data_IF_119294086896
#
_entry.id   IF_119294086896
#
_cell.length_a   1.000
_cell.length_b   1.000
_cell.length_c   1.000
_cell.angle_alpha   90.00
_cell.angle_beta   90.00
_cell.angle_gamma   90.00
#
_symmetry.space_group_name_H-M   'P 1'
#
loop_
_entity.id
_entity.type
_entity.pdbx_description
1 polymer ?
#
# COMPACT_ATOMS: atom_id res chain seq x y z
N UNK A 1 26.87 7.48 6.08
CA UNK A 1 25.68 7.04 6.58
C UNK A 1 25.08 8.30 8.48
N UNK A 2 24.10 9.03 8.38
CA UNK A 2 23.65 9.30 8.90
C UNK A 2 23.70 8.41 10.42
N UNK A 3 24.30 9.31 11.52
CA UNK A 3 23.32 8.78 12.80
C UNK A 3 22.22 7.82 13.11
N UNK A 4 21.66 6.75 13.34
CA UNK A 4 20.62 6.53 13.54
C UNK A 4 19.66 7.30 14.30
N UNK A 5 19.51 8.24 15.05
CA UNK A 5 19.28 9.13 16.02
C UNK A 5 19.14 10.42 15.08
N UNK A 6 19.62 10.89 14.66
CA UNK A 6 19.79 11.85 13.40
C UNK A 6 18.21 11.68 12.46
N UNK A 7 18.52 10.20 11.95
CA UNK A 7 17.30 10.00 11.56
C UNK A 7 15.45 10.13 12.09
N UNK A 8 15.48 10.21 13.34
CA UNK A 8 14.78 10.58 14.20
C UNK A 8 14.35 12.23 14.23
N UNK A 9 15.40 12.97 14.24
CA UNK A 9 15.05 14.61 14.91
C UNK A 9 15.25 15.54 14.06
N UNK A 10 16.12 15.17 12.72
CA UNK A 10 17.14 16.19 12.05
C UNK A 10 15.83 16.88 11.31
N UNK A 11 14.51 16.55 11.46
CA UNK A 11 13.59 17.54 10.50
C UNK A 11 12.46 17.54 11.51
N UNK A 12 11.84 17.50 12.60
CA UNK A 12 10.77 16.49 13.33
C UNK A 12 8.64 17.34 12.67
N UNK A 13 9.38 18.56 12.40
CA UNK A 13 7.40 19.21 11.75
C UNK A 13 7.30 18.97 10.28
N UNK A 14 8.49 18.92 9.34
CA UNK A 14 8.54 18.43 7.96
C UNK A 14 8.19 16.71 7.72
N UNK A 15 8.85 16.50 8.75
CA UNK A 15 8.53 14.46 9.44
C UNK A 15 6.77 14.46 9.50
N UNK A 16 6.49 14.95 10.37
CA UNK A 16 4.81 14.90 10.93
C UNK A 16 4.32 15.58 9.98
N UNK A 17 4.43 16.20 9.11
CA UNK A 17 3.39 16.99 7.67
C UNK A 17 3.49 15.99 6.79
N UNK A 18 4.45 15.53 6.54
CA UNK A 18 4.78 14.62 5.53
C UNK A 18 4.52 13.29 5.68
N UNK A 19 4.23 12.74 7.50
CA UNK A 19 3.63 11.45 7.53
C UNK A 19 2.08 11.55 7.77
N UNK A 20 1.41 12.98 7.30
CA UNK A 20 0.27 13.03 7.90
C UNK A 20 -0.66 13.19 6.48
N UNK A 21 0.45 13.85 5.51
CA UNK A 21 -0.09 13.92 4.37
C UNK A 21 -0.24 12.74 3.69
N UNK A 22 0.84 11.85 3.58
CA UNK A 22 1.44 10.28 3.42
C UNK A 22 -0.05 9.46 3.89
N UNK A 23 -0.75 9.40 4.95
CA UNK A 23 -1.59 8.31 6.27
C UNK A 23 -3.00 8.75 5.23
N UNK A 24 -3.06 10.10 4.68
CA UNK A 24 -4.43 10.53 4.16
C UNK A 24 -4.58 9.69 2.84
N UNK A 25 -3.37 9.59 2.25
CA UNK A 25 -3.22 9.35 1.08
C UNK A 25 -3.12 7.75 0.47
N UNK A 26 -2.50 6.98 1.52
CA UNK A 26 -2.11 5.61 1.54
C UNK A 26 -3.85 5.05 1.38
N UNK A 27 -4.71 5.18 2.57
CA UNK A 27 -6.11 4.77 2.49
C UNK A 27 -6.54 4.69 1.45
N UNK A 28 -7.37 5.23 0.35
CA UNK A 28 -7.61 5.42 -0.31
C UNK A 28 -6.97 4.47 -1.73
N UNK A 29 -6.18 4.87 -1.62
CA UNK A 29 -5.40 3.42 -2.28
C UNK A 29 -5.30 2.13 -2.22
N UNK A 30 -5.36 2.28 -0.51
CA UNK A 30 -4.98 0.54 -0.41
C UNK A 30 -6.47 -0.41 -0.07
N UNK A 31 -7.12 0.76 -0.07
CA UNK A 31 -9.06 0.37 -0.02
C UNK A 31 -9.33 -0.27 -1.49
N UNK A 32 -8.53 0.26 -2.64
CA UNK A 32 -8.63 0.90 -3.89
C UNK A 32 -7.94 -0.86 -4.22
N UNK A 33 -7.13 -1.29 -3.75
CA UNK A 33 -6.24 -2.38 -4.36
C UNK A 33 -6.78 -3.58 -3.07
N UNK A 34 -7.33 -3.71 -1.93
CA UNK A 34 -7.84 -4.81 -1.11
C UNK A 34 -9.71 -4.99 -2.10
N UNK A 35 -10.19 -4.18 -2.83
CA UNK A 35 -11.32 -4.40 -3.81
C UNK A 35 -10.19 -5.04 -5.10
N UNK A 36 -9.82 -4.77 -5.63
CA UNK A 36 -9.22 -5.66 -6.98
C UNK A 36 -8.80 -6.86 -6.32
N UNK A 37 -8.17 -6.98 -4.82
CA UNK A 37 -7.88 -8.22 -4.21
C UNK A 37 -9.21 -9.42 -4.32
N UNK A 38 -10.36 -8.37 -4.26
CA UNK A 38 -11.11 -9.16 -3.84
C UNK A 38 -11.24 -9.81 -2.24
N UNK A 39 -10.74 -8.87 -1.28
CA UNK A 39 -11.29 -9.05 -0.09
C UNK A 39 -11.29 -8.11 0.87
N UNK A 40 -11.49 -7.65 2.16
CA UNK A 40 -11.85 -6.91 2.86
C UNK A 40 -11.55 -5.77 2.88
N UNK A 41 -11.21 -4.41 2.58
CA UNK A 41 -10.24 -3.34 2.98
C UNK A 41 -9.62 -3.07 4.53
N UNK A 42 -10.35 -3.73 5.31
CA UNK A 42 -9.75 -3.81 6.65
C UNK A 42 -8.35 -4.04 6.35
N UNK A 43 -8.12 -5.81 5.83
CA UNK A 43 -7.05 -6.77 5.47
C UNK A 43 -5.23 -5.59 5.47
N UNK A 44 -6.11 -4.53 3.81
CA UNK A 44 -5.04 -3.41 3.69
C UNK A 44 -4.87 -2.93 4.33
N UNK A 45 -5.86 -2.42 5.08
CA UNK A 45 -5.56 -0.98 6.15
C UNK A 45 -4.52 -1.96 7.77
N UNK A 46 -5.08 -2.98 7.67
CA UNK A 46 -3.78 -3.67 8.87
C UNK A 46 -2.43 -3.81 8.53
N UNK A 47 -2.15 -4.66 6.64
CA UNK A 47 -1.16 -4.44 6.27
C UNK A 47 -0.48 -3.08 6.18
N UNK A 48 -1.10 -2.13 6.13
CA UNK A 48 -0.45 -0.71 5.83
C UNK A 48 0.26 0.20 7.20
N UNK A 49 -0.35 -0.45 8.69
CA UNK A 49 -0.34 0.06 9.68
C UNK A 49 1.07 -0.99 9.82
N UNK A 50 0.84 -1.76 9.98
CA UNK A 50 1.95 -3.01 10.03
C UNK A 50 3.55 -2.09 9.66
N UNK A 51 3.42 -1.77 8.15
CA UNK A 51 4.27 -1.71 7.20
C UNK A 51 4.79 -0.58 7.34
N UNK A 52 3.77 0.53 7.91
CA UNK A 52 4.05 1.74 8.12
C UNK A 52 5.18 2.20 9.27
N UNK A 53 4.92 1.47 10.63
CA UNK A 53 4.91 0.85 11.90
C UNK A 53 6.72 0.83 11.86
N UNK A 54 6.56 -1.07 11.62
CA UNK A 54 7.83 -1.73 11.54
C UNK A 54 8.71 -1.19 10.23
N UNK A 55 8.61 -0.37 9.55
CA UNK A 55 9.58 -0.06 8.41
C UNK A 55 9.99 1.47 8.74
N UNK A 56 9.42 2.12 9.70
CA UNK A 56 10.13 3.22 10.88
C UNK A 56 11.07 2.66 11.36
N UNK A 57 10.69 1.54 12.27
CA UNK A 57 12.04 1.10 13.15
C UNK A 57 13.06 -0.55 12.02
N UNK A 58 12.58 -1.13 11.43
CA UNK A 58 13.24 -2.05 10.97
C UNK A 58 14.05 -1.58 9.45
N UNK A 59 13.15 -1.00 9.04
CA UNK A 59 13.66 -0.44 7.27
C UNK A 59 15.00 -0.21 6.97
N UNK A 60 15.47 0.05 5.86
CA UNK A 60 16.74 0.30 5.40
C UNK A 60 16.46 1.76 5.07
N UNK A 61 15.55 2.35 4.41
CA UNK A 61 14.87 3.72 3.66
C UNK A 61 14.64 4.29 4.98
N UNK A 62 14.85 5.27 5.14
CA UNK A 62 14.30 6.48 5.88
C UNK A 62 13.16 7.19 5.00
N UNK A 63 11.92 7.84 5.27
CA UNK A 63 11.11 8.51 4.45
C UNK A 63 10.20 7.61 3.55
N UNK A 64 10.52 6.49 3.09
CA UNK A 64 10.17 5.20 2.15
C UNK A 64 8.61 4.46 2.53
N UNK A 65 8.01 5.27 2.48
CA UNK A 65 6.34 4.36 2.45
C UNK A 65 5.79 3.28 2.16
N UNK A 66 5.74 2.27 3.11
CA UNK A 66 5.04 0.98 2.51
C UNK A 66 3.74 0.66 2.95
N UNK A 67 3.12 -0.37 2.16
CA UNK A 67 2.04 -0.54 2.34
C UNK A 67 1.51 -1.88 1.88
N UNK A 68 -0.11 -1.94 1.90
CA UNK A 68 -0.59 -2.94 0.91
C UNK A 68 -0.62 -2.55 -0.53
N UNK A 69 -0.14 -3.35 -1.34
CA UNK A 69 0.38 -2.77 -3.02
C UNK A 69 -0.49 -3.37 -3.88
N UNK A 70 -0.58 -2.85 -4.72
CA UNK A 70 -1.79 -3.00 -5.97
C UNK A 70 -0.88 -4.41 -6.47
N UNK A 71 0.42 -3.98 -6.80
CA UNK A 71 0.93 -4.98 -7.88
C UNK A 71 1.17 -6.43 -7.19
N UNK A 72 0.76 -6.56 -5.71
CA UNK A 72 0.90 -8.11 -5.05
C UNK A 72 -0.71 -8.22 -4.89
N UNK A 73 -1.48 -7.45 -5.05
CA UNK A 73 -3.01 -7.63 -5.33
C UNK A 73 -3.39 -8.10 -6.04
N UNK A 74 -2.91 -7.85 -7.48
CA UNK A 74 -2.85 -8.81 -8.81
C UNK A 74 -2.43 -10.27 -8.11
N UNK A 75 -1.40 -10.65 -7.88
CA UNK A 75 -0.91 -11.81 -7.52
C UNK A 75 -2.09 -12.90 -7.15
N UNK A 76 -2.29 -12.06 -5.85
CA UNK A 76 -3.53 -13.25 -5.13
C UNK A 76 -4.76 -13.21 -5.60
N UNK A 77 -4.97 -12.57 -6.46
CA UNK A 77 -6.64 -12.65 -7.13
C UNK A 77 -7.30 -13.98 -7.54
N UNK A 78 -6.49 -14.72 -8.09
CA UNK A 78 -6.70 -16.36 -8.46
C UNK A 78 -7.01 -16.75 -7.24
N UNK A 79 -5.44 -16.61 -6.50
CA UNK A 79 -5.50 -17.19 -5.32
C UNK A 79 -6.89 -17.16 -3.79
N UNK A 80 -7.34 -15.93 -3.68
CA UNK A 80 -8.54 -15.89 -3.26
C UNK A 80 -9.62 -16.17 -3.38
N UNK A 81 -10.07 -16.23 -5.01
CA UNK A 81 -10.76 -17.06 -5.63
C UNK A 81 -11.24 -18.18 -5.46
N UNK A 82 -9.99 -18.90 -5.86
CA UNK A 82 -10.46 -20.56 -5.71
C UNK A 82 -9.75 -21.07 -4.14
N UNK A 83 -9.01 -20.30 -3.75
CA UNK A 83 -9.15 -21.08 -2.19
C UNK A 83 -9.30 -20.50 -1.14
N UNK A 84 -9.51 -19.18 -1.25
CA UNK A 84 -10.08 -18.47 0.28
C UNK A 84 -8.99 -17.66 0.48
N UNK A 85 -9.45 -16.75 1.36
CA UNK A 85 -8.56 -15.45 1.88
C UNK A 85 -7.04 -16.42 3.32
N UNK A 86 -7.60 -17.44 3.97
CA UNK A 86 -6.64 -18.49 4.27
C UNK A 86 -5.12 -18.55 3.97
N UNK A 87 -5.31 -19.11 2.57
CA UNK A 87 -4.28 -19.42 1.69
C UNK A 87 -3.88 -18.28 1.18
N UNK A 88 -4.46 -17.05 1.27
CA UNK A 88 -4.00 -15.65 1.40
C UNK A 88 -2.69 -15.29 2.06
N UNK A 89 -2.91 -15.57 3.24
CA UNK A 89 -2.10 -15.40 4.38
C UNK A 89 -1.06 -16.28 4.62
N UNK A 90 -1.27 -17.31 4.44
CA UNK A 90 -0.27 -18.55 4.38
C UNK A 90 0.88 -17.94 3.06
N UNK A 91 0.58 -17.82 2.13
CA UNK A 91 1.09 -17.19 0.97
C UNK A 91 1.82 -15.59 1.53
N UNK A 92 1.26 -14.60 2.15
CA UNK A 92 1.93 -13.69 2.70
C UNK A 92 3.05 -13.86 3.50
N UNK A 93 2.95 -14.85 4.51
CA UNK A 93 3.94 -15.28 5.79
C UNK A 93 5.03 -15.89 4.88
N UNK A 94 4.89 -16.92 3.84
CA UNK A 94 5.95 -17.37 3.03
C UNK A 94 6.44 -16.43 1.99
N UNK A 95 5.66 -15.80 1.66
CA UNK A 95 6.58 -15.23 0.65
C UNK A 95 7.20 -13.63 1.79
N UNK A 96 6.84 -13.36 2.53
CA UNK A 96 7.92 -12.74 3.80
C UNK A 96 9.14 -13.70 4.22
N UNK A 97 9.15 -14.67 4.34
CA UNK A 97 10.39 -16.08 5.06
C UNK A 97 11.19 -15.69 3.54
N UNK A 98 10.39 -15.92 1.86
CA UNK A 98 11.37 -15.81 1.11
C UNK A 98 12.53 -14.28 1.42
N UNK A 99 11.40 -13.23 0.90
CA UNK A 99 12.02 -12.19 0.89
C UNK A 99 13.09 -11.81 2.10
N UNK A 100 12.80 -12.59 3.39
CA UNK A 100 13.79 -12.51 4.34
C UNK A 100 15.18 -12.90 4.05
N UNK A 101 15.05 -13.88 3.16
CA UNK A 101 16.13 -15.22 2.99
C UNK A 101 16.60 -14.35 1.93
N UNK A 102 16.58 -13.22 0.94
CA UNK A 102 16.81 -13.03 0.05
C UNK A 102 17.67 -11.69 0.41
N UNK A 103 17.05 -11.28 1.41
CA UNK A 103 17.78 -9.95 2.39
C UNK A 103 19.15 -10.14 2.80
N UNK A 104 18.78 -11.45 3.41
CA UNK A 104 19.92 -12.52 4.43
C UNK A 104 21.23 -12.52 3.01
N UNK A 105 21.38 -12.96 2.20
CA UNK A 105 22.19 -13.58 0.90
C UNK A 105 21.99 -12.07 -0.13
N UNK A 106 21.59 -11.07 0.52
CA UNK A 106 22.43 -9.38 -0.21
C UNK A 106 21.89 -9.42 -1.66
N UNK A 107 20.40 -10.38 -1.96
CA UNK A 107 19.79 -9.99 -3.35
C UNK A 107 19.28 -8.63 -3.75
N UNK A 108 18.99 -8.28 -2.83
CA UNK A 108 19.23 -6.65 -2.92
C UNK A 108 19.85 -5.82 -3.94
N UNK A 109 21.34 -5.92 -3.29
CA UNK A 109 22.42 -5.35 -4.09
C UNK A 109 22.64 -5.84 -5.35
N UNK A 110 21.65 -7.06 -6.48
CA UNK A 110 21.37 -7.33 -8.10
C UNK A 110 20.60 -5.85 -8.38
N UNK A 111 20.12 -5.55 -7.78
CA UNK A 111 18.87 -4.50 -8.42
C UNK A 111 19.87 -3.43 -9.13
N UNK A 112 21.17 -3.29 -8.82
CA UNK A 112 21.90 -1.96 -9.43
C UNK A 112 22.28 -2.80 -10.89
N UNK A 113 22.12 -4.24 -11.37
CA UNK A 113 22.25 -4.59 -12.47
C UNK A 113 20.98 -4.87 -13.41
N UNK A 114 19.94 -4.09 -12.75
CA UNK A 114 18.66 -4.25 -13.65
C UNK A 114 18.78 -3.19 -14.67
N UNK A 115 18.35 -2.60 -15.88
CA UNK A 115 18.73 -1.85 -16.89
C UNK A 115 17.41 -1.20 -16.55
N UNK A 116 17.38 0.27 -16.55
CA UNK A 116 16.84 1.31 -15.74
C UNK A 116 15.33 0.98 -17.35
N UNK A 117 15.57 0.76 -18.01
CA UNK A 117 14.55 0.27 -19.19
C UNK A 117 12.96 -0.71 -18.85
N UNK A 118 13.95 -1.56 -18.11
CA UNK A 118 13.48 -2.50 -17.67
C UNK A 118 12.04 -2.58 -16.44
N UNK A 119 12.73 -1.27 -15.40
CA UNK A 119 12.32 -1.26 -14.62
C UNK A 119 11.10 0.26 -14.49
N UNK A 120 11.26 1.19 -15.66
CA UNK A 120 9.98 1.53 -16.45
C UNK A 120 9.29 0.96 -17.04
N UNK A 121 9.30 -0.17 -17.64
CA UNK A 121 8.41 -1.38 -18.46
C UNK A 121 7.56 -1.93 -17.32
N UNK A 122 8.23 -2.36 -16.32
CA UNK A 122 7.40 -2.99 -15.05
C UNK A 122 6.44 -2.04 -14.27
N UNK A 123 6.67 -0.66 -14.26
CA UNK A 123 6.00 0.18 -13.88
C UNK A 123 4.67 0.41 -14.70
N UNK A 124 5.09 0.29 -16.00
CA UNK A 124 4.20 0.92 -17.01
C UNK A 124 3.26 -0.26 -16.86
N UNK A 125 3.48 -1.38 -17.06
CA UNK A 125 2.65 -2.52 -16.91
C UNK A 125 1.51 -2.74 -15.94
N UNK A 126 1.87 -2.33 -14.82
CA UNK A 126 1.83 -2.34 -13.28
C UNK A 126 0.23 -1.30 -13.68
N UNK A 127 0.95 -0.35 -14.17
CA UNK A 127 -0.55 0.95 -13.92
C UNK A 127 -1.35 0.92 -15.58
N UNK A 128 -1.00 -0.49 -16.19
CA UNK A 128 -1.76 -0.53 -17.19
C UNK A 128 -2.71 -1.39 -17.03
N UNK A 129 -2.03 -2.34 -16.50
CA UNK A 129 -2.81 -3.97 -15.13
C UNK A 129 -3.91 -3.44 -14.26
N UNK A 130 -3.58 -2.69 -13.48
CA UNK A 130 -4.07 -1.70 -12.40
C UNK A 130 -5.54 -0.82 -13.05
N UNK A 131 -5.26 0.07 -14.28
CA UNK A 131 -5.96 0.74 -14.91
C UNK A 131 -7.35 0.02 -15.60
N UNK A 132 -6.91 -1.08 -15.86
CA UNK A 132 -7.84 -1.98 -16.79
C UNK A 132 -8.74 -2.76 -15.67
N UNK A 133 -8.51 -3.17 -14.37
CA UNK A 133 -9.09 -3.53 -13.21
C UNK A 133 -10.34 -2.53 -12.94
N UNK A 134 -9.71 -1.18 -12.88
CA UNK A 134 -10.42 -0.32 -12.34
C UNK A 134 -11.77 0.16 -13.42
N UNK A 135 -11.28 -0.37 -14.26
CA UNK A 135 -12.47 0.00 -15.58
C UNK A 135 -13.99 -1.16 -15.59
N UNK A 136 -13.20 -2.45 -14.91
CA UNK A 136 -14.21 -3.74 -14.39
C UNK A 136 -14.95 -3.20 -13.28
N UNK A 137 -13.95 -2.56 -12.73
CA UNK A 137 -14.95 -2.23 -11.47
C UNK A 137 -16.17 -0.68 -11.64
N UNK A 138 -15.50 0.08 -12.78
CA UNK A 138 -16.42 0.70 -13.38
C UNK A 138 -17.74 0.70 -13.98
N UNK A 139 -17.41 -0.25 -14.91
CA UNK A 139 -18.45 -1.28 -15.67
C UNK A 139 -19.78 -1.72 -15.24
N UNK A 140 -20.78 -1.20 -15.37
CA UNK A 140 -22.23 -1.39 -14.72
C UNK A 140 -22.61 -0.41 -13.48
N UNK A 141 -21.69 -0.03 -12.96
CA UNK A 141 -22.58 1.40 -12.38
C UNK A 141 -23.05 2.71 -12.25
N UNK A 142 -23.93 2.86 -13.91
CA UNK A 142 -24.89 3.81 -14.53
C UNK A 142 -23.91 4.89 -14.60
N UNK A 143 -24.78 5.62 -15.45
CA UNK A 143 -24.60 7.32 -15.41
C UNK A 143 -24.05 7.95 -14.62
N UNK A 144 -24.67 7.85 -13.25
CA UNK A 144 -23.91 8.77 -12.58
C UNK A 144 -22.56 8.02 -11.65
N UNK A 145 -22.23 6.57 -11.70
CA UNK A 145 -20.81 6.41 -11.20
C UNK A 145 -19.62 7.00 -11.93
N UNK A 146 -19.94 7.05 -13.75
CA UNK A 146 -19.24 8.11 -14.60
C UNK A 146 -19.13 8.77 -14.52
N UNK A 147 -20.00 9.57 -14.07
CA UNK A 147 -20.16 10.99 -13.94
C UNK A 147 -19.15 11.49 -12.66
N UNK A 148 -19.07 10.56 -11.71
CA UNK A 148 -18.21 10.82 -10.33
C UNK A 148 -17.27 10.49 -10.53
N UNK A 149 -16.73 9.25 -11.08
CA UNK A 149 -15.44 8.95 -11.40
C UNK A 149 -14.78 10.11 -12.85
N UNK A 150 -14.95 10.93 -13.52
CA UNK A 150 -14.87 11.12 -14.57
C UNK A 150 -14.54 13.08 -13.75
N UNK A 151 -15.89 13.57 -12.64
CA UNK A 151 -15.16 14.55 -12.09
C UNK A 151 -14.16 13.95 -11.21
N UNK A 152 -13.83 13.06 -10.54
CA UNK A 152 -12.57 12.48 -10.10
C UNK A 152 -11.58 12.79 -10.25
N UNK A 153 -11.33 12.65 -11.40
CA UNK A 153 -10.44 12.37 -13.00
C UNK A 153 -9.98 13.70 -12.98
N UNK A 154 -10.76 14.82 -13.60
CA UNK A 154 -10.81 16.25 -13.52
C UNK A 154 -10.12 16.75 -12.30
N UNK A 155 -10.77 16.85 -10.90
CA UNK A 155 -9.96 16.94 -9.80
C UNK A 155 -9.02 16.69 -9.71
N UNK A 156 -8.57 15.34 -9.91
CA UNK A 156 -7.31 15.43 -9.80
C UNK A 156 -5.96 15.43 -11.16
N UNK A 157 -6.66 16.34 -12.02
CA UNK A 157 -5.91 16.55 -13.00
C UNK A 157 -5.74 18.48 -13.23
N UNK A 158 -6.87 19.00 -12.63
CA UNK A 158 -6.80 19.94 -12.62
C UNK A 158 -6.29 20.50 -11.21
N UNK A 159 -6.18 20.05 -9.68
CA UNK A 159 -6.46 20.75 -8.59
C UNK A 159 -5.13 20.76 -8.43
N UNK A 160 -3.81 20.24 -8.42
CA UNK A 160 -2.30 20.48 -8.89
C UNK A 160 -1.89 21.91 -9.25
N UNK A 161 -2.78 22.31 -10.31
CA UNK A 161 -2.71 23.79 -10.69
C UNK A 161 -2.47 24.61 -10.10
N UNK A 162 -3.80 24.71 -8.69
CA UNK A 162 -4.21 25.50 -8.01
C UNK A 162 -3.21 25.52 -6.60
N UNK A 163 -3.06 24.16 -6.07
CA UNK A 163 -2.07 24.07 -5.07
C UNK A 163 -1.44 22.75 -5.20
N UNK A 164 -0.49 22.70 -4.30
CA UNK A 164 0.40 21.11 -4.90
C UNK A 164 0.97 21.21 -2.94
N UNK A 165 -0.40 22.02 -2.31
CA UNK A 165 -0.23 21.33 -0.83
C UNK A 165 -0.67 20.09 -0.39
N UNK A 166 -1.55 19.68 -1.16
CA UNK A 166 -2.20 18.67 -0.39
C UNK A 166 -2.99 18.08 -1.89
N UNK A 167 -2.39 16.08 -1.24
CA UNK A 167 -2.97 15.52 -2.55
C UNK A 167 -3.99 15.18 -3.20
N UNK A 168 -4.20 15.77 -4.65
CA UNK A 168 -5.27 15.44 -5.19
C UNK A 168 -6.05 14.69 -5.39
N UNK A 169 -6.04 13.26 -5.28
CA UNK A 169 -6.54 12.22 -4.36
C UNK A 169 -7.24 12.36 -3.70
N UNK A 170 -6.80 13.00 -2.57
CA UNK A 170 -7.76 13.20 -1.14
C UNK A 170 -8.88 14.20 -1.39
N UNK A 171 -7.89 15.35 -2.34
CA UNK A 171 -9.78 16.33 -2.65
C UNK A 171 -10.48 15.57 -3.68
N UNK A 172 -9.96 14.72 -4.45
CA UNK A 172 -10.69 14.30 -4.94
C UNK A 172 -11.78 13.78 -4.57
N UNK A 173 -11.55 12.93 -3.64
CA UNK A 173 -12.43 11.80 -2.62
C UNK A 173 -12.72 12.71 -1.91
N UNK A 174 -12.73 13.27 -1.04
CA UNK A 174 -13.16 14.47 -0.32
C UNK A 174 -14.77 15.41 -0.83
N UNK A 175 -14.44 15.49 -2.27
CA UNK A 175 -15.42 16.15 -3.32
C UNK A 175 -16.42 15.56 -3.57
N UNK A 176 -15.97 14.17 -4.01
CA UNK A 176 -16.61 13.26 -4.74
C UNK A 176 -18.30 12.43 -3.65
N UNK A 177 -17.31 12.16 -2.37
CA UNK A 177 -17.81 11.71 -1.41
C UNK A 177 -18.92 12.94 -0.62
N UNK A 178 -18.51 14.10 -0.71
CA UNK A 178 -19.83 15.57 -0.27
C UNK A 178 -20.80 15.18 -1.35
N UNK A 179 -20.44 15.40 -2.55
CA UNK A 179 -21.30 15.00 -3.77
C UNK A 179 -22.40 14.03 -3.91
N UNK A 180 -21.52 12.82 -3.67
CA UNK A 180 -22.38 11.54 -3.40
C UNK A 180 -23.50 12.05 -2.37
N UNK A 181 -23.22 11.69 -1.01
CA UNK A 181 -23.68 12.30 0.02
C UNK A 181 -25.24 13.39 0.25
N UNK A 182 -24.77 14.94 -0.42
CA UNK A 182 -25.31 16.16 -0.58
C UNK A 182 -26.59 15.96 -1.53
N UNK A 183 -25.99 15.02 -2.71
CA UNK A 183 -26.81 14.97 -3.74
C UNK A 183 -27.91 13.37 -3.70
N UNK A 184 -27.89 13.06 -2.36
CA UNK A 184 -28.10 11.65 -2.10
C UNK A 184 -27.96 10.21 -3.62
N UNK A 185 -26.96 10.34 -4.08
CA UNK A 185 -26.41 9.74 -5.15
C UNK A 185 -26.61 8.27 -4.41
N UNK A 186 -27.68 7.30 -5.01
CA UNK A 186 -27.48 6.07 -4.74
C UNK A 186 -26.39 5.55 -5.43
N UNK A 187 -24.69 5.51 -5.15
CA UNK A 187 -23.98 4.14 -5.25
C UNK A 187 -23.16 3.56 -4.48
N UNK A 188 -22.56 2.62 -4.85
CA UNK A 188 -21.83 1.43 -4.04
C UNK A 188 -20.84 2.01 -3.22
N UNK A 189 -20.83 1.94 -1.72
CA UNK A 189 -19.65 2.65 -0.59
C UNK A 189 -18.91 1.80 -0.56
N UNK A 190 -18.06 1.64 0.20
CA UNK A 190 -16.65 0.97 0.97
C UNK A 190 -17.84 0.38 1.86
N UNK A 191 -18.44 0.77 2.77
CA UNK A 191 -19.45 -0.17 3.45
C UNK A 191 -20.11 -1.19 3.17
N UNK A 192 -20.77 -1.26 2.12
CA UNK A 192 -21.31 -2.08 0.92
C UNK A 192 -20.54 -3.53 0.79
N UNK A 193 -19.26 -3.32 0.48
CA UNK A 193 -18.18 -4.01 0.49
C UNK A 193 -17.60 -4.54 1.28
N UNK A 194 -17.95 -4.17 2.36
CA UNK A 194 -17.36 -4.64 3.99
C UNK A 194 -17.41 -3.93 4.98
N UNK A 195 -18.06 -4.42 6.06
CA UNK A 195 -18.03 -3.20 7.44
C UNK A 195 -16.86 -3.30 8.12
N UNK A 196 -16.40 -1.64 7.75
CA UNK A 196 -15.02 -1.44 8.60
C UNK A 196 -15.54 -1.22 9.83
N UNK A 197 -15.47 -1.88 10.88
CA UNK A 197 -15.76 -1.67 12.49
C UNK A 197 -14.27 -1.92 13.05
N UNK A 198 -13.97 -1.13 13.36
CA UNK A 198 -12.89 -0.73 14.22
C UNK A 198 -12.71 -2.32 15.24
N UNK A 199 -12.23 -2.92 14.64
CA UNK A 199 -11.70 -4.50 15.33
C UNK A 199 -10.76 -4.68 15.65
N UNK A 200 -9.48 -5.23 16.06
CA UNK A 200 -8.52 -5.35 16.09
C UNK A 200 -7.91 -6.67 15.21
N UNK A 201 -7.16 -6.55 14.63
CA UNK A 201 -7.09 -8.11 13.61
C UNK A 201 -6.82 -9.35 14.40
N UNK A 202 -6.65 -10.23 14.30
CA UNK A 202 -6.69 -11.66 14.84
C UNK A 202 -5.63 -12.04 14.92
N UNK A 203 -5.03 -12.30 15.63
CA UNK A 203 -3.26 -12.49 15.62
C UNK A 203 -3.60 -14.30 15.32
N UNK A 204 -3.09 -14.70 14.45
CA UNK A 204 -2.99 -15.94 14.01
C UNK A 204 -1.72 -16.83 13.76
N UNK A 205 -1.28 -18.10 13.84
CA UNK A 205 -0.04 -18.65 12.89
C UNK A 205 -1.11 -19.46 12.05
N UNK A 206 -0.70 -18.87 10.30
CA UNK A 206 -1.63 -19.76 9.62
C UNK A 206 -1.07 -21.20 9.58
N UNK A 207 -1.65 -21.63 10.28
CA UNK A 207 -1.77 -23.52 10.83
C UNK A 207 -1.90 -24.25 9.39
N UNK A 208 -2.60 -23.65 8.14
CA UNK A 208 -2.64 -24.36 6.53
C UNK A 208 -0.99 -24.89 6.12
N UNK A 209 -0.27 -24.26 6.38
CA UNK A 209 1.11 -24.39 6.35
C UNK A 209 1.84 -25.54 6.74
N UNK A 210 1.03 -26.33 7.61
CA UNK A 210 1.25 -27.67 8.45
C UNK A 210 1.01 -28.60 7.18
N UNK A 211 0.14 -28.49 6.42
CA UNK A 211 -0.47 -29.40 5.00
C UNK A 211 0.88 -28.98 4.12
N UNK A 212 1.23 -30.73 3.67
CA UNK A 212 1.81 -30.34 2.39
C UNK A 212 1.28 -30.32 1.16
N UNK A 213 0.05 -30.14 0.96
CA UNK A 213 -1.23 -29.71 -0.09
C UNK A 213 -1.03 -28.62 -0.20
N UNK A 214 -1.28 -27.52 1.04
CA UNK A 214 -1.04 -26.47 1.17
C UNK A 214 0.17 -25.63 0.30
N UNK A 215 1.46 -26.11 0.70
CA UNK A 215 2.75 -25.84 0.11
C UNK A 215 2.55 -25.92 -1.49
N UNK A 216 1.80 -26.88 -2.12
CA UNK A 216 1.71 -27.18 -3.89
C UNK A 216 1.25 -26.03 -4.09
N UNK A 217 0.17 -25.61 -3.81
CA UNK A 217 -0.83 -24.37 -4.14
C UNK A 217 0.21 -22.90 -3.26
N UNK A 218 -0.09 -22.64 -2.44
CA UNK A 218 0.92 -21.76 -1.81
C UNK A 218 2.36 -21.26 -2.50
N UNK A 219 3.06 -21.64 -2.58
CA UNK A 219 4.67 -21.85 -3.24
C UNK A 219 4.82 -21.20 -3.97
N UNK A 220 3.59 -21.55 -5.28
CA UNK A 220 4.09 -20.43 -6.80
C UNK A 220 3.93 -19.10 -6.40
N UNK A 221 2.73 -19.01 -5.53
CA UNK A 221 2.43 -17.64 -5.19
C UNK A 221 2.97 -16.80 -4.10
N UNK A 222 3.45 -17.86 -3.17
CA UNK A 222 4.68 -17.04 -2.68
C UNK A 222 5.71 -16.93 -3.26
N UNK A 223 6.76 -17.46 -4.22
CA UNK A 223 7.79 -16.96 -4.36
C UNK A 223 7.75 -15.60 -5.23
N UNK A 224 6.41 -15.94 -6.45
CA UNK A 224 6.15 -14.21 -7.40
C UNK A 224 6.02 -13.22 -6.47
N UNK A 225 5.24 -13.14 -5.45
CA UNK A 225 5.08 -12.32 -4.28
C UNK A 225 5.99 -11.56 -3.51
N UNK A 226 7.11 -12.48 -3.52
CA UNK A 226 8.53 -12.45 -2.91
C UNK A 226 9.54 -11.19 -3.81
N UNK A 227 9.01 -12.08 -5.17
CA UNK A 227 9.69 -11.17 -6.17
C UNK A 227 9.49 -10.03 -6.74
N UNK A 228 8.00 -9.93 -6.76
CA UNK A 228 7.08 -8.66 -7.43
C UNK A 228 7.43 -7.42 -6.30
N UNK A 229 7.61 -7.68 -4.62
CA UNK A 229 7.30 -7.00 -4.19
C UNK A 229 8.61 -6.51 -3.62
N UNK A 230 9.77 -7.23 -3.57
CA UNK A 230 10.98 -6.86 -3.88
C UNK A 230 11.66 -5.76 -4.38
N UNK A 231 11.00 -6.59 -5.86
CA UNK A 231 11.62 -5.48 -7.13
C UNK A 231 11.19 -4.20 -7.13
N UNK A 232 9.87 -3.86 -6.36
CA UNK A 232 9.06 -2.61 -6.25
C UNK A 232 9.58 -1.70 -5.39
N UNK A 233 9.69 -2.93 -4.17
CA UNK A 233 10.06 -1.93 -2.80
C UNK A 233 11.66 -1.37 -3.24
N UNK A 234 12.69 -2.32 -3.53
CA UNK A 234 14.12 -1.69 -4.49
C UNK A 234 13.76 -0.62 -5.12
N UNK A 235 13.12 -0.22 -6.25
CA UNK A 235 13.08 0.35 -7.42
C UNK A 235 12.40 1.64 -6.11
N UNK A 236 11.42 1.83 -5.67
CA UNK A 236 10.82 2.60 -4.70
C UNK A 236 12.38 3.38 -4.14
N UNK A 237 13.18 2.01 -3.21
CA UNK A 237 13.78 2.95 -2.60
C UNK A 237 14.95 3.89 -3.37
N UNK A 238 15.30 3.10 -4.59
CA UNK A 238 16.23 4.28 -5.70
C UNK A 238 15.54 5.25 -6.14
N UNK A 239 14.14 5.61 -6.59
CA UNK A 239 13.73 6.77 -6.59
C UNK A 239 13.53 7.47 -5.18
N UNK A 240 13.70 6.81 -3.93
CA UNK A 240 13.80 8.07 -3.11
C UNK A 240 15.12 8.40 -2.53
N UNK A 241 15.60 7.20 -3.02
CA UNK A 241 17.43 7.93 -2.79
C UNK A 241 18.46 8.98 -3.95
N UNK A 242 17.46 9.32 -5.17
CA UNK A 242 17.67 10.13 -6.15
C UNK A 242 17.13 11.50 -5.59
N UNK A 243 15.59 11.20 -5.08
CA UNK A 243 15.12 12.40 -4.89
C UNK A 243 15.48 12.93 -3.20
N UNK A 244 16.12 12.44 -2.36
CA UNK A 244 16.95 12.85 -1.21
C UNK A 244 18.36 13.21 -1.16
N UNK A 245 19.13 12.85 -2.61
CA UNK A 245 20.55 12.94 -2.90
C UNK A 245 20.93 11.91 -1.80
N UNK A 246 20.86 10.60 -1.18
CA UNK A 246 21.06 10.17 0.07
C UNK A 246 21.16 8.47 -0.69
N UNK A 247 22.05 7.55 0.42
CA UNK A 247 22.22 6.20 0.04
C UNK A 247 21.66 5.56 0.61
N UNK A 248 21.10 4.88 1.00
CA UNK A 248 20.25 3.62 2.25
C UNK A 248 20.68 2.33 1.66
N UNK A 249 20.10 1.53 2.52
CA UNK A 249 20.84 -0.34 2.96
C UNK A 249 19.53 -0.84 1.94
N UNK A 250 19.69 -1.31 1.13
CA UNK A 250 18.72 -2.66 0.20
C UNK A 250 18.96 -3.84 0.61
N UNK A 251 19.83 -4.20 1.47
CA UNK A 251 19.87 -5.55 2.51
C UNK A 251 18.87 -5.28 3.63
N UNK A 252 19.23 -4.45 4.20
CA UNK A 252 18.05 -3.86 5.48
C UNK A 252 16.52 -3.77 4.87
N UNK A 253 16.48 -3.46 4.15
CA UNK A 253 15.05 -2.86 3.67
C UNK A 253 14.84 -4.11 3.13
N UNK A 254 15.38 -5.13 2.61
CA UNK A 254 14.74 -6.70 1.88
C UNK A 254 14.37 -7.42 3.06
N UNK A 255 15.31 -7.35 4.12
CA UNK A 255 14.74 -7.90 5.62
C UNK A 255 13.70 -7.41 6.24
N UNK A 256 13.58 -6.18 6.22
CA UNK A 256 12.31 -4.94 6.88
C UNK A 256 11.12 -5.64 6.17
N UNK A 257 11.04 -5.70 4.84
CA UNK A 257 10.39 -6.04 4.19
C UNK A 257 9.87 -7.38 4.11
N UNK A 258 10.56 -8.47 4.34
CA UNK A 258 10.10 -10.18 4.85
C UNK A 258 9.45 -10.42 6.02
N UNK A 259 10.12 -9.33 7.18
CA UNK A 259 9.95 -9.60 8.88
C UNK A 259 8.01 -8.72 8.59
N UNK A 260 8.27 -7.80 7.69
CA UNK A 260 6.68 -7.19 7.80
C UNK A 260 5.71 -8.20 6.79
N UNK A 261 5.89 -8.87 6.09
CA UNK A 261 5.04 -9.90 5.27
C UNK A 261 4.79 -10.88 6.46
N UNK A 262 5.68 -11.59 7.14
CA UNK A 262 5.56 -12.08 7.75
C UNK A 262 4.30 -12.10 8.83
N UNK A 263 4.73 -10.53 9.94
CA UNK A 263 3.80 -10.14 10.36
C UNK A 263 2.32 -9.98 9.67
N UNK A 264 2.07 -9.79 8.67
CA UNK A 264 0.73 -9.61 8.16
C UNK A 264 -0.20 -10.77 7.51
N UNK A 265 1.31 -12.02 7.64
CA UNK A 265 0.49 -13.10 7.53
C UNK A 265 -0.32 -13.44 8.86
N UNK A 266 0.15 -13.35 10.05
CA UNK A 266 0.09 -13.41 11.04
C UNK A 266 -1.58 -13.04 11.29
N UNK A 267 -1.50 -11.92 11.03
CA UNK A 267 -2.56 -10.36 11.41
C UNK A 267 -3.44 -10.78 10.66
N UNK A 268 -3.71 -11.42 9.40
CA UNK A 268 -4.78 -11.53 8.67
C UNK A 268 -4.53 -10.71 7.73
N UNK A 269 -3.58 -10.01 7.35
CA UNK A 269 -3.58 -8.48 6.44
C UNK A 269 -2.82 -9.50 4.80
N UNK A 270 -3.17 -8.43 4.03
CA UNK A 270 -2.83 -8.97 2.43
C UNK A 270 -0.98 -8.30 2.26
N UNK A 271 -0.67 -9.13 0.88
CA UNK A 271 0.89 -8.82 1.11
C UNK A 271 0.90 -7.56 0.62
N UNK A 272 2.27 -6.57 1.11
CA UNK A 272 2.66 -5.21 1.00
C UNK A 272 4.09 -5.10 0.78
N UNK A 273 4.19 -3.81 0.30
CA UNK A 273 5.46 -3.65 -0.41
C UNK A 273 5.78 -2.06 -0.44
N UNK A 274 6.99 -1.25 -0.34
CA UNK A 274 6.99 -0.05 -0.68
C UNK A 274 6.40 0.93 -1.97
N UNK A 275 5.71 1.28 -1.52
CA UNK A 275 4.84 2.53 -2.73
C UNK A 275 5.35 3.31 -3.43
N UNK A 276 5.69 3.25 -4.95
CA UNK A 276 6.54 4.39 -5.25
C UNK A 276 5.98 5.56 -5.16
N UNK A 277 4.56 5.87 -5.59
CA UNK A 277 3.73 6.94 -5.20
C UNK A 277 3.44 7.64 -4.11
N UNK A 278 3.30 7.27 -2.92
CA UNK A 278 3.24 7.62 -1.78
C UNK A 278 4.63 7.82 -1.64
N UNK A 279 5.76 7.17 -1.35
CA UNK A 279 6.89 7.70 -0.95
C UNK A 279 7.42 8.94 -1.77
N UNK A 280 6.98 9.25 -2.99
CA UNK A 280 7.17 10.65 -3.62
C UNK A 280 6.32 11.37 -3.07
N UNK A 281 5.32 11.14 -2.37
CA UNK A 281 4.15 12.02 -1.74
C UNK A 281 4.88 12.68 -0.58
N UNK A 282 5.35 11.42 0.60
CA UNK A 282 6.06 11.87 1.62
C UNK A 282 7.15 13.03 1.63
N UNK A 283 8.04 12.11 0.79
CA UNK A 283 9.54 13.20 0.58
C UNK A 283 8.97 14.13 0.14
N UNK A 284 8.05 14.96 -0.87
CA UNK A 284 7.28 16.21 -1.58
C UNK A 284 6.91 17.09 -0.68
N UNK A 285 6.20 16.43 0.30
CA UNK A 285 5.70 16.99 1.67
C UNK A 285 6.33 17.34 2.80
N UNK A 286 7.74 16.90 2.63
CA UNK A 286 9.03 17.39 3.32
C UNK A 286 9.58 16.10 4.67
N UNK A 287 9.09 14.73 4.50
CA UNK A 287 9.69 13.73 5.04
C UNK A 287 10.91 13.21 4.50
N UNK A 288 11.93 13.40 5.19
CA UNK A 288 13.06 13.01 5.16
C UNK A 288 13.57 12.22 6.87
N UNK A 289 13.21 11.84 7.72
CA UNK A 289 13.37 11.08 8.73
C UNK A 289 12.47 9.97 8.49
N UNK A 290 12.54 9.08 9.47
CA UNK A 290 11.91 7.59 10.39
C UNK A 290 10.49 8.20 10.47
N UNK A 291 10.44 9.40 11.31
CA UNK A 291 9.26 9.90 11.71
C UNK A 291 8.24 9.51 10.95
N UNK A 292 8.39 10.56 10.00
CA UNK A 292 7.10 10.97 9.11
C UNK A 292 6.52 8.88 9.15
N UNK A 293 7.16 8.30 8.62
CA UNK A 293 6.44 6.92 8.62
C UNK A 293 6.04 6.74 9.46
N UNK A 294 6.35 6.75 10.73
CA UNK A 294 5.75 6.11 11.90
C UNK A 294 4.85 6.56 12.22
N UNK A 295 4.68 8.45 12.38
CA UNK A 295 3.77 9.57 12.25
C UNK A 295 2.42 8.78 10.88
N UNK A 296 2.73 8.45 10.02
CA UNK A 296 1.97 8.01 8.89
C UNK A 296 1.30 7.10 9.78
N UNK A 297 2.16 5.85 10.27
CA UNK A 297 1.06 4.39 11.01
C UNK A 297 0.48 4.80 11.73
N UNK A 298 0.67 6.02 12.87
CA UNK A 298 0.17 5.82 14.24
C UNK A 298 -0.92 7.02 13.66
N UNK A 299 -1.54 7.67 12.94
CA UNK A 299 -2.06 8.50 12.38
C UNK A 299 -3.52 7.39 11.41
N UNK A 300 -3.07 6.42 10.68
CA UNK A 300 -3.32 5.34 10.31
C UNK A 300 -4.33 4.60 11.33
N UNK A 301 -3.65 4.20 12.58
CA UNK A 301 -4.26 3.79 13.82
C UNK A 301 -5.59 4.33 13.89
N UNK A 302 -5.22 5.84 13.94
CA UNK A 302 -6.36 6.86 14.90
C UNK A 302 -7.42 6.61 13.90
N UNK A 303 -6.91 7.10 12.41
CA UNK A 303 -8.39 6.97 11.72
C UNK A 303 -8.94 5.92 11.46
N UNK A 304 -8.82 4.42 11.81
CA UNK A 304 -9.04 3.22 11.91
C UNK A 304 -9.59 2.93 13.19
N UNK A 305 -9.21 3.76 14.29
CA UNK A 305 -9.65 3.63 15.81
C UNK A 305 -11.48 4.90 16.02
N UNK A 306 -11.42 5.62 15.01
CA UNK A 306 -11.80 7.10 15.46
C UNK A 306 -12.75 7.18 14.12
N UNK A 307 -12.27 6.90 13.06
CA UNK A 307 -12.63 7.48 11.83
C UNK A 307 -13.62 6.39 10.73
N UNK A 308 -13.20 5.12 11.41
CA UNK A 308 -14.32 4.00 10.14
C UNK A 308 -15.84 4.22 9.98
N UNK A 309 -16.58 4.80 10.79
CA UNK A 309 -17.45 5.44 9.76
C UNK A 309 -17.27 6.59 8.80
N UNK A 310 -16.57 7.03 8.66
CA UNK A 310 -16.79 8.06 7.91
C UNK A 310 -15.98 7.24 6.62
N UNK A 311 -15.16 6.20 6.97
CA UNK A 311 -14.15 5.33 5.59
C UNK A 311 -16.04 4.80 4.93
N UNK A 312 -16.80 4.49 5.79
CA UNK A 312 -17.63 3.21 5.14
C UNK A 312 -18.70 4.52 3.92
N UNK A 313 -18.59 5.45 3.95
CA UNK A 313 -19.49 6.62 3.29
C UNK A 313 -18.61 6.64 1.78
N UNK A 314 -17.22 6.51 2.01
CA UNK A 314 -17.16 6.74 0.71
C UNK A 314 -17.30 5.96 -0.16
N UNK A 315 -17.68 6.66 -1.33
CA UNK A 315 -18.31 5.93 -2.96
C UNK A 315 -17.18 5.19 -3.18
N UNK A 316 -17.76 4.17 -3.98
CA UNK A 316 -16.40 3.44 -4.86
C UNK A 316 -15.73 4.69 -5.91
N UNK A 317 -17.13 5.04 -6.67
CA UNK A 317 -16.44 5.90 -8.04
C UNK A 317 -15.16 6.86 -7.39
N UNK A 318 -15.36 7.25 -5.89
CA UNK A 318 -14.28 8.16 -5.64
C UNK A 318 -12.88 7.19 -5.82
N UNK A 319 -12.35 6.29 -5.51
CA UNK A 319 -11.48 5.11 -5.67
C UNK A 319 -11.08 4.57 -6.96
N UNK A 320 -11.92 4.75 -8.03
CA UNK A 320 -11.82 4.53 -9.46
C UNK A 320 -10.60 5.36 -10.11
#
# INVERSE_FOLDING_TARGET
>A
MKNEISQWRDNPKDDFLGGLVSAFSVIPEVVGFTIIAGVNPMLGLYTSVAFLILSAFLGGRPAMVSAGAGSMALVVVALIAEYGTEYLFAAVFLAGIFQLIMGLCKVGRLIKYIPQCVMTGFVDSLAIIIFMSQIKNALGGGLTMYALVAAGIIIVYLFPRITKAVPSTLIAIIVVTAASVFLGLTTTSIGDMGNMTAALPDVHLPTLLLSLETWKIVLPYSISLAFVGLIETLLTQQVVDQMTETTSDTNRESCSQGITNMVCGCIGGMPGCAMIGQAIVNVKSGGRGRLSTLVAGVMLIAVLGFGSGLLNIIPLAALI
#
